data_IF_118568245365
#
_entry.id   IF_118568245365
#
_cell.length_a   1.000
_cell.length_b   1.000
_cell.length_c   1.000
_cell.angle_alpha   90.00
_cell.angle_beta   90.00
_cell.angle_gamma   90.00
#
_symmetry.space_group_name_H-M   'P 1'
#
loop_
_entity.id
_entity.type
_entity.pdbx_description
1 polymer ?
#
# COMPACT_ATOMS: atom_id res chain seq x y z
N UNK A 1 -36.19 20.79 -69.75
CA UNK A 1 -35.52 22.48 -69.81
C UNK A 1 -34.12 22.11 -69.44
N UNK A 2 -33.04 21.05 -69.61
CA UNK A 2 -31.63 21.92 -70.50
C UNK A 2 -30.89 22.92 -69.41
N UNK A 3 -29.85 22.71 -68.69
CA UNK A 3 -28.34 22.52 -69.59
C UNK A 3 -27.77 22.01 -68.78
N UNK A 4 -27.04 21.14 -69.25
CA UNK A 4 -25.46 20.36 -68.99
C UNK A 4 -24.54 21.74 -70.07
N UNK A 5 -23.24 21.30 -70.07
CA UNK A 5 -21.92 21.23 -69.53
C UNK A 5 -21.04 22.14 -69.61
N UNK A 6 -19.88 22.21 -68.63
CA UNK A 6 -18.49 22.26 -69.52
C UNK A 6 -17.32 22.12 -68.54
N UNK A 7 -16.36 21.28 -68.21
CA UNK A 7 -15.92 21.13 -69.42
C UNK A 7 -13.89 21.93 -69.42
N UNK A 8 -13.06 21.76 -68.49
CA UNK A 8 -11.60 21.61 -69.38
C UNK A 8 -10.95 22.36 -67.95
N UNK A 9 -9.68 21.61 -68.17
CA UNK A 9 -8.86 20.98 -68.73
C UNK A 9 -7.47 21.07 -68.09
N UNK A 10 -6.69 19.97 -67.52
CA UNK A 10 -5.39 19.01 -68.04
C UNK A 10 -4.14 20.14 -67.80
N UNK A 11 -3.01 18.94 -67.15
CA UNK A 11 -1.91 19.17 -67.69
C UNK A 11 -0.72 19.72 -67.67
N UNK A 12 0.23 19.39 -66.75
CA UNK A 12 1.49 18.96 -67.39
C UNK A 12 2.28 18.08 -65.96
N UNK A 13 2.93 17.06 -65.98
CA UNK A 13 4.07 16.27 -66.94
C UNK A 13 5.11 17.61 -66.95
N UNK A 14 6.26 17.01 -66.29
CA UNK A 14 7.65 16.40 -66.91
C UNK A 14 8.25 16.64 -65.79
N UNK A 15 9.23 15.46 -65.68
CA UNK A 15 10.16 15.16 -66.03
C UNK A 15 11.62 15.21 -65.22
N UNK A 16 12.24 14.19 -64.51
CA UNK A 16 13.34 13.62 -64.94
C UNK A 16 14.54 13.76 -65.16
N UNK A 17 15.55 13.95 -64.48
CA UNK A 17 16.51 13.10 -64.55
C UNK A 17 18.17 12.91 -64.30
N UNK A 18 18.70 12.18 -63.94
CA UNK A 18 19.80 11.78 -64.00
C UNK A 18 20.98 13.05 -63.02
N UNK A 19 21.86 11.92 -62.07
CA UNK A 19 22.98 10.91 -62.88
C UNK A 19 23.13 10.69 -61.64
N UNK A 20 23.31 8.84 -60.87
CA UNK A 20 24.21 7.78 -60.89
C UNK A 20 26.04 9.01 -61.02
N UNK A 21 26.81 8.31 -59.69
CA UNK A 21 28.00 7.64 -60.22
C UNK A 21 28.43 7.21 -58.30
N UNK A 22 28.50 5.96 -58.50
CA UNK A 22 29.61 4.92 -57.89
C UNK A 22 30.73 5.16 -58.09
N UNK A 23 31.64 5.20 -56.57
CA UNK A 23 32.88 4.52 -56.22
C UNK A 23 33.21 4.38 -55.48
N UNK A 24 32.60 2.80 -55.14
CA UNK A 24 33.64 1.99 -53.98
C UNK A 24 35.38 1.61 -54.99
N UNK A 25 36.06 1.28 -54.07
CA UNK A 25 36.78 1.01 -52.87
C UNK A 25 38.08 1.77 -52.58
N UNK A 26 38.52 1.56 -51.73
CA UNK A 26 39.95 1.08 -51.48
C UNK A 26 39.97 0.57 -49.57
N UNK A 27 40.87 -0.59 -49.29
CA UNK A 27 41.21 -0.94 -48.06
C UNK A 27 42.41 -0.34 -48.42
N UNK A 28 43.09 0.12 -46.89
CA UNK A 28 44.26 -0.21 -46.51
C UNK A 28 44.37 -0.76 -44.92
N UNK A 29 45.10 -1.72 -45.12
CA UNK A 29 45.29 -2.35 -43.59
C UNK A 29 46.45 -1.83 -43.16
N UNK A 30 46.81 -2.01 -41.98
CA UNK A 30 47.80 -1.36 -40.97
C UNK A 30 47.58 -1.61 -39.75
N UNK A 31 47.46 -2.99 -38.80
CA UNK A 31 48.93 -3.49 -38.20
C UNK A 31 48.85 -2.57 -36.65
N UNK A 32 48.32 -3.50 -35.71
CA UNK A 32 49.23 -4.08 -34.57
C UNK A 32 49.65 -3.09 -33.59
N UNK A 33 49.11 -2.65 -32.55
CA UNK A 33 49.87 -3.08 -31.41
C UNK A 33 49.16 -3.65 -29.96
N UNK A 34 49.13 -4.59 -29.56
CA UNK A 34 49.25 -4.37 -28.24
C UNK A 34 50.58 -4.59 -27.52
N UNK A 35 50.53 -3.78 -26.64
CA UNK A 35 50.89 -4.13 -25.14
C UNK A 35 50.30 -4.77 -23.74
N UNK A 36 50.05 -6.16 -23.73
CA UNK A 36 50.35 -6.61 -22.48
C UNK A 36 51.26 -5.93 -21.39
N UNK A 37 51.28 -5.24 -20.11
CA UNK A 37 52.02 -5.19 -19.37
C UNK A 37 51.32 -6.02 -17.75
N UNK A 38 51.33 -7.25 -17.86
CA UNK A 38 51.71 -8.19 -16.54
C UNK A 38 52.75 -7.80 -15.37
N UNK A 39 52.69 -7.06 -14.29
CA UNK A 39 53.31 -7.21 -13.32
C UNK A 39 52.46 -7.27 -12.36
N UNK A 40 52.73 -8.67 -11.83
CA UNK A 40 53.41 -9.23 -10.95
C UNK A 40 52.85 -8.68 -9.26
N UNK A 41 52.44 -9.73 -8.90
CA UNK A 41 52.63 -10.51 -6.98
C UNK A 41 53.94 -9.49 -6.09
N UNK A 42 53.27 -9.31 -5.31
CA UNK A 42 53.95 -9.28 -3.57
C UNK A 42 52.85 -9.61 -2.99
N UNK A 43 52.87 -10.69 -2.10
CA UNK A 43 52.50 -11.09 -1.06
C UNK A 43 53.61 -10.98 -0.20
N UNK A 44 52.84 -10.22 0.94
CA UNK A 44 53.30 -10.62 1.77
C UNK A 44 52.06 -10.49 3.16
N UNK A 45 52.64 -11.47 3.78
CA UNK A 45 52.11 -12.07 5.21
C UNK A 45 52.71 -11.57 6.22
N UNK A 46 51.60 -12.25 7.15
CA UNK A 46 51.92 -12.34 8.44
C UNK A 46 51.90 -10.48 9.24
N UNK A 47 50.76 -10.55 10.42
CA UNK A 47 51.49 -10.50 11.34
C UNK A 47 49.68 -10.39 12.52
N UNK A 48 49.08 -11.76 13.28
CA UNK A 48 48.72 -11.51 14.51
C UNK A 48 49.52 -10.66 15.54
N UNK A 49 48.93 -10.26 16.40
CA UNK A 49 49.10 -10.98 17.77
C UNK A 49 47.53 -10.93 18.67
N UNK A 50 47.47 -12.08 19.21
CA UNK A 50 46.89 -11.92 20.18
C UNK A 50 46.86 -10.74 21.39
N UNK A 51 45.64 -10.48 22.11
CA UNK A 51 46.07 -9.73 23.36
C UNK A 51 45.20 -9.45 23.62
N UNK A 52 44.01 -10.63 24.41
CA UNK A 52 43.27 -10.76 25.88
C UNK A 52 43.58 -9.34 26.60
N UNK A 53 42.14 -8.64 27.10
CA UNK A 53 42.39 -8.19 28.54
C UNK A 53 40.75 -7.24 28.71
N UNK A 54 39.72 -7.68 28.75
CA UNK A 54 39.19 -7.33 30.41
C UNK A 54 38.83 -6.65 31.17
N UNK A 55 37.58 -6.13 31.09
CA UNK A 55 36.94 -5.92 31.74
C UNK A 55 36.99 -4.08 32.09
N UNK A 56 35.96 -3.63 32.50
CA UNK A 56 35.60 -2.78 33.19
C UNK A 56 34.27 -2.78 33.79
N UNK A 57 34.02 -3.72 34.88
CA UNK A 57 33.15 -3.63 35.59
C UNK A 57 32.91 -2.32 36.59
N UNK A 58 31.99 -1.34 36.53
CA UNK A 58 31.60 0.17 37.13
C UNK A 58 31.03 -0.59 38.24
N UNK A 59 31.24 -0.79 39.79
CA UNK A 59 30.30 -1.18 40.39
C UNK A 59 30.26 -0.24 41.96
N UNK A 60 29.33 0.51 42.33
CA UNK A 60 29.56 1.23 43.17
C UNK A 60 29.29 0.74 44.43
N UNK A 61 30.59 1.02 45.31
CA UNK A 61 30.79 1.53 46.98
C UNK A 61 29.42 0.26 47.92
N UNK A 62 30.05 -0.55 48.63
CA UNK A 62 29.16 -0.65 49.48
C UNK A 62 30.32 0.27 50.48
N UNK A 63 30.02 1.19 51.60
CA UNK A 63 30.83 1.69 52.55
C UNK A 63 30.59 0.99 53.86
N UNK A 64 31.48 -0.07 54.34
CA UNK A 64 31.95 -0.43 55.68
C UNK A 64 32.67 0.13 56.73
N UNK A 65 31.69 0.50 57.68
CA UNK A 65 32.18 0.88 59.06
C UNK A 65 32.01 0.04 60.25
N UNK A 66 33.43 0.07 60.31
CA UNK A 66 33.47 -1.11 61.70
C UNK A 66 32.75 -0.53 63.38
N UNK A 67 33.05 -1.41 63.78
CA UNK A 67 32.87 -1.85 65.14
C UNK A 67 33.57 -0.51 66.14
N UNK A 68 32.92 -0.29 66.81
CA UNK A 68 33.86 0.18 68.63
C UNK A 68 32.84 -0.03 69.21
N UNK A 69 32.75 -0.98 70.65
CA UNK A 69 32.13 -1.18 71.62
C UNK A 69 32.88 -0.13 72.81
N UNK A 70 31.81 0.67 73.68
CA UNK A 70 32.36 0.45 74.62
C UNK A 70 31.80 0.25 76.28
N UNK A 71 32.28 -0.22 76.74
CA UNK A 71 31.80 -1.17 78.16
C UNK A 71 31.01 -0.31 79.06
N UNK A 72 29.95 -1.05 79.34
CA UNK A 72 29.55 -0.68 80.97
C UNK A 72 29.23 0.26 81.78
N UNK A 73 27.98 1.07 81.80
CA UNK A 73 27.79 0.97 83.46
C UNK A 73 25.99 0.56 83.91
N UNK A 74 26.05 0.36 85.00
CA UNK A 74 24.50 -0.51 85.42
C UNK A 74 24.36 0.82 85.94
N UNK A 75 23.23 1.05 85.88
CA UNK A 75 22.27 1.74 87.08
C UNK A 75 20.78 1.75 86.58
N UNK A 76 20.40 0.74 88.12
CA UNK A 76 18.98 -0.02 88.25
C UNK A 76 18.31 1.51 88.59
N UNK A 77 17.33 1.64 87.70
CA UNK A 77 15.94 2.65 87.96
C UNK A 77 14.65 2.06 88.11
N UNK A 78 13.98 1.40 88.50
CA UNK A 78 12.70 1.28 89.18
C UNK A 78 11.32 1.52 88.02
N UNK A 79 11.32 1.34 87.50
CA UNK A 79 10.14 1.66 86.67
C UNK A 79 9.34 0.37 86.36
N UNK A 80 7.80 0.63 87.20
CA UNK A 80 6.63 0.23 87.81
C UNK A 80 6.52 -0.38 85.90
N UNK A 81 6.18 -1.94 85.67
CA UNK A 81 5.69 -2.51 84.71
C UNK A 81 4.40 -1.61 84.30
N UNK A 82 4.21 -1.09 83.00
CA UNK A 82 2.70 -0.64 82.69
C UNK A 82 3.03 -1.77 81.55
N UNK A 83 1.32 -2.08 81.73
CA UNK A 83 0.92 -3.02 80.94
C UNK A 83 1.47 -3.32 79.59
N UNK A 84 1.34 -4.77 79.14
CA UNK A 84 1.47 -5.21 77.86
C UNK A 84 0.43 -4.84 76.76
N UNK A 85 0.12 -3.93 76.06
CA UNK A 85 -0.21 -3.67 75.07
C UNK A 85 -0.62 -5.39 74.76
N UNK A 86 -1.98 -5.56 74.93
CA UNK A 86 -2.82 -7.11 74.06
C UNK A 86 -2.13 -6.55 72.46
N UNK A 87 -1.91 -7.64 71.78
CA UNK A 87 -1.89 -7.57 70.18
C UNK A 87 -3.46 -7.42 69.85
N UNK A 88 -3.50 -6.88 68.52
CA UNK A 88 -5.25 -6.75 68.38
C UNK A 88 -5.80 -7.95 67.65
N UNK A 89 -6.11 -8.58 68.85
CA UNK A 89 -7.08 -10.18 68.42
C UNK A 89 -7.82 -9.81 67.76
N UNK A 90 -8.04 -10.60 66.03
CA UNK A 90 -8.97 -10.21 65.57
C UNK A 90 -10.17 -10.55 65.95
N UNK A 91 -10.77 -9.46 66.51
CA UNK A 91 -12.24 -9.61 66.65
C UNK A 91 -12.99 -10.31 65.85
N UNK A 92 -13.73 -11.91 66.44
CA UNK A 92 -14.39 -12.61 65.68
C UNK A 92 -15.65 -12.07 65.39
N UNK A 93 -16.47 -12.74 64.37
CA UNK A 93 -17.29 -12.23 63.28
C UNK A 93 -18.63 -11.67 64.69
N UNK A 94 -19.07 -10.34 64.70
CA UNK A 94 -19.82 -9.78 65.37
C UNK A 94 -21.31 -10.37 65.82
N UNK A 95 -21.68 -11.17 66.81
CA UNK A 95 -22.95 -11.97 66.77
C UNK A 95 -23.87 -10.92 67.64
N UNK A 96 -25.12 -10.92 67.31
CA UNK A 96 -26.14 -9.75 67.70
C UNK A 96 -26.60 -10.19 69.33
N UNK A 97 -26.71 -9.28 69.86
CA UNK A 97 -26.66 -10.52 71.19
C UNK A 97 -28.27 -9.58 71.45
N UNK A 98 -29.21 -8.50 70.74
CA UNK A 98 -30.35 -8.23 71.17
C UNK A 98 -31.04 -7.97 70.04
N UNK A 99 -32.42 -8.18 70.01
CA UNK A 99 -33.28 -7.88 68.70
C UNK A 99 -32.91 -6.67 67.90
N UNK A 100 -32.94 -5.64 68.61
CA UNK A 100 -32.59 -4.30 68.00
C UNK A 100 -30.94 -4.45 67.46
N UNK A 101 -30.07 -5.02 67.66
CA UNK A 101 -28.48 -5.23 67.26
C UNK A 101 -28.77 -6.14 65.68
N UNK A 102 -29.91 -6.73 65.83
CA UNK A 102 -30.22 -7.58 64.21
C UNK A 102 -30.83 -6.79 63.59
N UNK A 103 -31.93 -5.40 63.62
CA UNK A 103 -32.42 -4.70 62.78
C UNK A 103 -31.09 -3.52 62.49
N UNK A 104 -30.38 -3.50 63.01
CA UNK A 104 -29.36 -2.27 62.58
C UNK A 104 -28.16 -3.07 61.66
N UNK A 105 -28.21 -4.73 62.14
CA UNK A 105 -27.30 -5.11 60.67
C UNK A 105 -27.86 -5.36 59.46
N UNK A 106 -29.12 -6.15 59.59
CA UNK A 106 -30.17 -5.66 58.55
C UNK A 106 -30.06 -4.76 57.56
N UNK A 107 -30.61 -3.37 58.42
CA UNK A 107 -30.92 -2.18 57.75
C UNK A 107 -28.89 -1.52 57.32
N UNK A 108 -28.02 -2.03 57.77
CA UNK A 108 -26.59 -2.09 56.86
C UNK A 108 -26.70 -2.83 55.92
N UNK A 109 -26.98 -4.24 55.90
CA UNK A 109 -26.83 -5.05 54.94
C UNK A 109 -27.72 -4.44 53.82
N UNK A 110 -28.94 -4.37 53.98
CA UNK A 110 -29.82 -3.74 52.99
C UNK A 110 -29.22 -2.54 52.30
N UNK A 111 -28.34 -1.48 52.75
CA UNK A 111 -27.99 -0.50 52.58
C UNK A 111 -26.77 -0.49 51.37
N UNK A 112 -26.22 -1.46 51.80
CA UNK A 112 -25.04 -2.06 51.48
C UNK A 112 -25.56 -2.48 49.87
N UNK A 113 -25.99 -3.54 50.23
CA UNK A 113 -26.91 -3.96 49.19
C UNK A 113 -27.35 -3.33 47.67
N UNK A 114 -28.38 -2.31 47.99
CA UNK A 114 -28.84 -1.04 47.60
C UNK A 114 -27.26 -0.57 46.84
N UNK A 115 -26.62 -0.22 47.59
CA UNK A 115 -25.15 0.58 47.27
C UNK A 115 -24.41 -0.02 46.16
N UNK A 116 -24.37 -1.59 46.57
CA UNK A 116 -23.67 -2.36 45.58
C UNK A 116 -24.60 -1.97 44.04
N UNK A 117 -25.80 -2.38 44.11
CA UNK A 117 -26.73 -2.59 42.75
C UNK A 117 -26.41 -1.27 42.41
N UNK A 118 -26.57 -0.33 43.08
CA UNK A 118 -26.53 1.19 41.85
C UNK A 118 -24.81 1.47 41.45
N UNK A 119 -23.60 0.85 41.95
CA UNK A 119 -22.73 0.81 41.57
C UNK A 119 -22.04 0.17 40.50
N UNK A 120 -22.82 -0.93 40.62
CA UNK A 120 -22.85 -2.60 39.58
C UNK A 120 -23.92 -1.84 38.19
N UNK A 121 -24.97 -1.26 38.16
CA UNK A 121 -25.96 -0.85 37.58
C UNK A 121 -25.13 0.98 36.54
N UNK A 122 -24.66 1.52 37.96
CA UNK A 122 -23.42 2.46 36.90
C UNK A 122 -22.25 2.48 36.12
N UNK A 123 -21.39 1.10 36.43
CA UNK A 123 -20.46 0.23 35.35
C UNK A 123 -20.98 0.05 34.17
N UNK A 124 -22.70 -1.14 34.38
CA UNK A 124 -22.97 -1.59 33.22
C UNK A 124 -23.38 0.15 32.42
N UNK A 125 -23.71 1.03 32.92
CA UNK A 125 -24.17 2.06 32.22
C UNK A 125 -22.92 2.34 31.39
N UNK A 126 -21.87 3.03 31.72
CA UNK A 126 -20.56 3.06 31.39
C UNK A 126 -19.87 2.34 30.48
N UNK A 127 -20.34 0.99 30.59
CA UNK A 127 -19.70 -0.22 29.40
C UNK A 127 -20.60 -0.14 28.55
N UNK A 128 -21.80 0.08 28.34
CA UNK A 128 -22.72 0.22 27.29
C UNK A 128 -22.49 1.39 26.68
N UNK A 129 -22.50 2.56 27.52
CA UNK A 129 -21.89 4.01 26.28
C UNK A 129 -20.46 3.85 25.35
N UNK A 130 -19.37 2.94 26.37
CA UNK A 130 -18.38 2.73 25.66
C UNK A 130 -18.69 1.77 24.38
N UNK A 131 -19.17 1.00 24.97
CA UNK A 131 -20.12 -0.08 23.10
C UNK A 131 -20.65 0.65 22.68
N UNK A 132 -22.00 1.36 22.42
CA UNK A 132 -22.24 2.46 21.68
C UNK A 132 -21.42 3.65 21.08
N UNK A 133 -20.45 3.99 21.94
CA UNK A 133 -19.87 4.50 21.65
C UNK A 133 -18.63 4.33 20.35
N UNK A 134 -17.89 3.26 20.69
CA UNK A 134 -17.06 2.41 19.87
C UNK A 134 -17.87 1.85 18.91
N UNK A 135 -19.34 1.29 18.52
CA UNK A 135 -19.83 0.90 17.04
C UNK A 135 -19.90 2.43 16.53
N UNK A 136 -20.82 3.68 17.25
CA UNK A 136 -20.74 4.78 16.34
C UNK A 136 -19.53 5.23 16.13
N UNK A 137 -18.21 5.10 16.19
CA UNK A 137 -17.60 6.03 15.72
C UNK A 137 -17.15 4.96 14.80
N UNK A 138 -17.01 3.30 14.47
CA UNK A 138 -16.52 2.64 13.68
C UNK A 138 -17.80 2.45 12.39
N UNK A 139 -18.97 2.84 12.83
CA UNK A 139 -19.97 3.11 11.79
C UNK A 139 -20.03 4.44 11.09
N UNK A 140 -19.57 5.39 11.74
CA UNK A 140 -19.20 6.82 11.23
C UNK A 140 -17.66 6.61 10.09
N UNK A 141 -16.60 5.56 10.72
CA UNK A 141 -15.35 5.86 10.06
C UNK A 141 -15.68 5.32 8.86
N UNK A 142 -16.56 3.67 8.62
CA UNK A 142 -16.60 3.35 7.50
C UNK A 142 -17.78 3.49 6.36
N UNK A 143 -18.73 4.61 7.15
CA UNK A 143 -19.25 5.29 6.45
C UNK A 143 -18.82 6.72 5.64
N UNK A 144 -17.27 7.06 6.28
CA UNK A 144 -16.57 8.54 5.60
C UNK A 144 -15.99 7.42 4.63
N UNK A 145 -15.47 6.12 4.86
CA UNK A 145 -14.45 5.59 4.17
C UNK A 145 -15.06 5.04 3.01
N UNK A 146 -16.34 4.91 2.75
CA UNK A 146 -17.62 4.63 1.63
C UNK A 146 -17.40 5.62 0.88
N UNK A 147 -17.94 6.84 1.58
CA UNK A 147 -18.07 7.71 0.98
C UNK A 147 -17.01 8.53 0.16
N UNK A 148 -15.33 8.54 0.60
CA UNK A 148 -14.35 8.85 0.04
C UNK A 148 -13.85 7.77 -1.54
N UNK A 149 -14.18 6.74 -1.17
CA UNK A 149 -14.27 5.89 -2.30
C UNK A 149 -14.92 6.12 -3.33
N UNK A 150 -16.32 5.76 -3.22
CA UNK A 150 -17.34 5.98 -4.32
C UNK A 150 -17.57 7.85 -4.77
N UNK A 151 -16.35 8.79 -4.13
CA UNK A 151 -16.40 10.06 -4.63
C UNK A 151 -16.81 10.55 -5.62
N UNK A 152 -16.46 9.70 -7.00
CA UNK A 152 -16.25 10.22 -8.47
C UNK A 152 -16.85 8.95 -8.91
N UNK A 153 -17.80 8.34 -8.33
CA UNK A 153 -18.45 7.26 -9.11
C UNK A 153 -19.94 7.96 -9.65
N UNK A 154 -19.97 7.72 -10.81
CA UNK A 154 -21.64 8.40 -11.70
C UNK A 154 -22.51 7.73 -11.86
N UNK A 155 -23.43 7.73 -12.15
CA UNK A 155 -24.78 6.76 -12.62
C UNK A 155 -24.24 5.93 -13.76
N UNK A 156 -23.62 6.74 -14.63
CA UNK A 156 -23.33 6.01 -16.16
C UNK A 156 -22.16 4.97 -16.16
N UNK A 157 -21.21 5.42 -15.35
CA UNK A 157 -20.48 4.37 -14.66
C UNK A 157 -21.09 3.05 -13.93
N UNK A 158 -21.81 3.10 -12.97
CA UNK A 158 -22.82 1.97 -12.12
C UNK A 158 -23.65 1.61 -13.20
N UNK A 159 -23.96 1.99 -14.05
CA UNK A 159 -25.22 1.31 -15.21
C UNK A 159 -24.16 0.17 -16.35
N UNK A 160 -23.24 0.71 -16.14
CA UNK A 160 -21.67 -0.26 -16.96
C UNK A 160 -21.29 -1.60 -16.66
N UNK A 161 -21.23 -1.30 -14.95
CA UNK A 161 -21.22 -2.65 -14.23
C UNK A 161 -22.23 -3.46 -14.60
N UNK A 162 -21.81 -4.93 -14.30
CA UNK A 162 -22.85 -6.13 -14.18
C UNK A 162 -22.61 -6.38 -13.39
N UNK A 163 -24.04 -6.56 -12.47
CA UNK A 163 -24.60 -7.44 -10.88
C UNK A 163 -23.85 -8.51 -10.23
N UNK A 164 -23.28 -8.90 -9.97
CA UNK A 164 -22.77 -10.40 -9.20
C UNK A 164 -24.36 -10.88 -8.64
N UNK A 165 -24.88 -11.78 -8.71
CA UNK A 165 -25.67 -12.99 -8.37
C UNK A 165 -25.22 -13.19 -6.59
N UNK A 166 -23.92 -13.69 -6.01
CA UNK A 166 -23.68 -13.70 -5.07
C UNK A 166 -22.38 -13.27 -4.96
N UNK A 167 -22.06 -12.26 -3.58
CA UNK A 167 -21.17 -12.21 -3.21
C UNK A 167 -19.62 -13.60 -3.17
N UNK A 168 -19.93 -14.74 -3.42
CA UNK A 168 -19.37 -15.89 -3.75
C UNK A 168 -18.71 -15.97 -4.94
N UNK A 169 -19.40 -15.89 -5.45
CA UNK A 169 -19.37 -15.92 -7.20
C UNK A 169 -18.00 -15.38 -7.47
N UNK A 170 -17.20 -16.05 -8.83
CA UNK A 170 -16.24 -15.65 -9.65
C UNK A 170 -16.55 -13.71 -10.25
N UNK A 171 -15.92 -12.76 -9.98
CA UNK A 171 -15.85 -11.74 -11.09
C UNK A 171 -15.08 -11.18 -11.54
N UNK A 172 -15.22 -10.34 -12.21
CA UNK A 172 -14.38 -9.48 -13.10
C UNK A 172 -14.37 -8.15 -12.64
N UNK A 173 -13.12 -7.36 -12.09
CA UNK A 173 -12.70 -6.33 -11.95
C UNK A 173 -12.06 -5.42 -13.17
N UNK A 174 -12.31 -4.06 -13.32
CA UNK A 174 -11.58 -3.80 -13.95
C UNK A 174 -10.95 -2.62 -12.93
N UNK A 175 -9.16 -2.83 -13.23
CA UNK A 175 -8.28 -1.97 -12.40
C UNK A 175 -7.46 -0.83 -13.62
N UNK A 176 -7.58 0.29 -13.51
CA UNK A 176 -7.17 1.02 -14.68
C UNK A 176 -6.75 2.05 -13.58
N UNK A 177 -4.61 2.28 -14.26
CA UNK A 177 -4.49 3.48 -13.73
C UNK A 177 -4.11 4.36 -14.58
N UNK A 178 -4.34 5.69 -14.27
CA UNK A 178 -4.24 7.07 -14.80
C UNK A 178 -3.16 7.59 -14.69
N UNK A 179 -2.13 8.72 -15.59
CA UNK A 179 -1.44 9.97 -15.34
C UNK A 179 -1.99 11.48 -15.35
N UNK A 180 -2.67 11.96 -14.19
CA UNK A 180 -3.15 12.89 -14.10
C UNK A 180 -2.27 14.35 -14.18
N UNK A 181 -1.43 14.25 -15.30
CA UNK A 181 -0.57 15.48 -15.39
C UNK A 181 -1.46 16.73 -15.78
N UNK A 182 -1.50 17.82 -15.11
CA UNK A 182 -2.14 18.45 -14.78
C UNK A 182 -1.28 19.61 -16.31
N UNK A 183 -0.36 18.91 -16.78
CA UNK A 183 0.33 19.57 -18.37
C UNK A 183 -0.35 19.31 -19.37
N UNK A 184 -1.06 18.32 -19.17
CA UNK A 184 -2.14 17.71 -20.39
C UNK A 184 -3.10 17.92 -20.33
N UNK A 185 -3.47 18.44 -19.61
CA UNK A 185 -5.27 18.96 -19.61
C UNK A 185 -5.56 20.02 -20.21
N UNK A 186 -4.64 20.84 -20.99
CA UNK A 186 -4.57 21.87 -21.69
C UNK A 186 -4.37 21.38 -22.72
N UNK A 187 -4.15 20.68 -23.43
CA UNK A 187 -3.90 20.27 -25.06
C UNK A 187 -5.04 19.56 -25.32
N UNK A 188 -5.73 20.37 -26.36
CA UNK A 188 -6.67 20.22 -26.83
C UNK A 188 -7.16 19.34 -28.20
N UNK A 189 -6.20 18.17 -28.29
CA UNK A 189 -5.95 16.99 -28.96
C UNK A 189 -7.06 16.22 -28.78
N UNK A 190 -7.45 16.06 -27.05
CA UNK A 190 -7.91 14.66 -26.77
C UNK A 190 -9.21 15.37 -25.55
N UNK A 191 -9.42 16.88 -26.26
CA UNK A 191 -10.78 17.28 -24.61
C UNK A 191 -10.26 17.37 -23.27
N UNK A 192 -8.88 17.37 -22.86
CA UNK A 192 -8.39 17.36 -21.38
C UNK A 192 -8.59 15.98 -21.05
N UNK A 193 -9.04 14.76 -21.60
CA UNK A 193 -9.50 13.65 -21.03
C UNK A 193 -8.02 12.72 -20.89
N UNK A 194 -8.01 12.54 -19.45
CA UNK A 194 -6.60 11.54 -18.88
C UNK A 194 -6.91 10.33 -20.40
N UNK A 195 -5.35 9.63 -20.29
CA UNK A 195 -5.54 8.47 -20.72
C UNK A 195 -4.79 7.28 -19.65
N UNK A 196 -5.60 6.13 -20.19
CA UNK A 196 -5.28 5.05 -19.10
C UNK A 196 -3.71 4.46 -19.45
N UNK A 197 -2.49 4.69 -18.80
CA UNK A 197 -1.50 3.90 -18.94
C UNK A 197 -1.23 2.76 -18.47
N UNK A 198 -2.57 2.35 -17.81
CA UNK A 198 -2.59 0.59 -17.22
C UNK A 198 -3.77 0.08 -17.38
N UNK A 199 -4.40 -0.89 -18.13
CA UNK A 199 -5.49 -1.34 -18.12
C UNK A 199 -5.10 -2.88 -17.54
N UNK A 200 -5.66 -3.44 -16.46
CA UNK A 200 -5.90 -5.21 -15.84
C UNK A 200 -6.86 -5.69 -15.33
N UNK A 201 -7.28 -6.52 -16.29
CA UNK A 201 -8.54 -7.37 -15.86
C UNK A 201 -8.27 -8.21 -14.88
N UNK A 202 -8.38 -7.85 -13.74
CA UNK A 202 -8.94 -9.01 -12.78
C UNK A 202 -9.72 -10.59 -12.68
N UNK A 203 -9.48 -11.38 -12.64
CA UNK A 203 -10.40 -12.76 -12.38
C UNK A 203 -10.40 -12.51 -10.78
N UNK A 204 -11.36 -12.42 -10.04
CA UNK A 204 -11.06 -12.96 -8.82
C UNK A 204 -12.46 -13.97 -8.15
N UNK A 205 -11.74 -14.72 -8.12
CA UNK A 205 -12.41 -15.77 -7.22
C UNK A 205 -12.23 -16.05 -5.28
N UNK A 206 -13.64 -15.68 -5.19
CA UNK A 206 -13.54 -15.66 -3.55
C UNK A 206 -13.92 -16.80 -2.85
N UNK A 207 -14.21 -18.20 -3.24
CA UNK A 207 -14.34 -19.49 -2.78
C UNK A 207 -12.95 -19.86 -2.62
N UNK A 208 -12.42 -19.60 -3.95
CA UNK A 208 -11.08 -20.74 -4.11
C UNK A 208 -10.13 -19.84 -3.39
N UNK A 209 -10.33 -18.26 -3.27
CA UNK A 209 -9.17 -17.22 -3.00
C UNK A 209 -8.10 -17.17 -3.95
N UNK A 210 -8.18 -16.86 -5.61
CA UNK A 210 -7.74 -16.69 -6.71
C UNK A 210 -8.27 -15.80 -7.16
N UNK A 211 -7.05 -14.82 -7.46
CA UNK A 211 -6.98 -13.66 -8.32
C UNK A 211 -6.38 -14.00 -9.45
N UNK A 212 -6.35 -13.80 -10.88
CA UNK A 212 -6.17 -14.11 -12.12
C UNK A 212 -5.90 -12.70 -12.44
N UNK A 213 -4.80 -11.97 -13.15
CA UNK A 213 -4.75 -10.97 -13.33
C UNK A 213 -3.74 -10.85 -14.67
N UNK A 214 -5.10 -10.35 -15.80
CA UNK A 214 -4.77 -9.98 -17.51
C UNK A 214 -4.01 -8.54 -17.90
N UNK A 215 -3.04 -8.17 -18.18
CA UNK A 215 -2.66 -7.00 -19.18
C UNK A 215 -3.41 -6.58 -19.89
N UNK A 216 -4.22 -5.24 -20.09
CA UNK A 216 -4.30 -5.30 -21.64
C UNK A 216 -3.92 -4.01 -22.23
N UNK A 217 -2.91 -4.46 -23.46
CA UNK A 217 -1.84 -3.31 -23.46
C UNK A 217 -2.49 -1.99 -24.55
N UNK A 218 -2.34 -1.00 -23.71
CA UNK A 218 -2.44 0.21 -24.26
C UNK A 218 -3.12 0.93 -25.33
N UNK A 219 -1.74 0.13 -25.99
CA UNK A 219 -2.03 0.44 -27.75
C UNK A 219 -2.80 -0.67 -28.53
N UNK A 220 -3.60 -1.71 -27.86
CA UNK A 220 -4.22 -2.64 -28.27
C UNK A 220 -5.33 -2.03 -29.25
N UNK A 221 -5.35 -2.42 -30.44
CA UNK A 221 -6.36 -1.50 -31.55
C UNK A 221 -8.14 -2.49 -31.31
N UNK A 222 -8.68 -1.29 -31.18
CA UNK A 222 -10.21 -1.39 -31.20
C UNK A 222 -11.17 -1.00 -32.21
N UNK A 223 -11.90 -1.36 -32.32
CA UNK A 223 -13.41 -0.65 -32.88
C UNK A 223 -13.99 0.33 -32.19
N UNK A 224 -13.68 1.12 -32.07
CA UNK A 224 -14.70 2.26 -30.79
C UNK A 224 -16.06 3.40 -31.47
N UNK A 225 -16.68 2.32 -31.85
CA UNK A 225 -18.25 2.50 -32.07
C UNK A 225 -18.02 3.87 -33.16
N UNK A 226 -18.77 5.27 -32.97
CA UNK A 226 -18.29 5.89 -34.36
C UNK A 226 -17.38 6.72 -34.16
N UNK A 227 -16.44 6.26 -33.22
CA UNK A 227 -14.62 6.77 -33.13
C UNK A 227 -14.29 5.97 -34.56
N UNK A 228 -14.22 5.24 -35.05
CA UNK A 228 -13.82 4.06 -35.80
C UNK A 228 -12.77 3.13 -35.09
N UNK A 229 -11.75 3.13 -35.87
CA UNK A 229 -10.93 2.19 -35.22
C UNK A 229 -9.73 3.18 -34.57
N UNK A 230 -9.71 2.70 -32.99
CA UNK A 230 -8.72 3.42 -32.00
C UNK A 230 -7.80 2.46 -31.00
N UNK A 231 -7.01 3.03 -30.68
CA UNK A 231 -6.25 2.22 -29.41
C UNK A 231 -7.07 2.01 -28.24
N UNK A 232 -7.09 1.05 -27.14
CA UNK A 232 -8.61 0.89 -26.03
C UNK A 232 -8.14 2.09 -25.84
N UNK A 233 -6.66 2.75 -25.13
CA UNK A 233 -6.84 3.35 -23.93
C UNK A 233 -7.69 5.32 -24.46
N UNK A 234 -7.91 4.98 -26.22
CA UNK A 234 -8.56 6.21 -26.02
C UNK A 234 -10.04 5.88 -25.63
N UNK A 235 -10.46 4.68 -25.24
CA UNK A 235 -12.07 4.76 -24.94
C UNK A 235 -12.53 5.56 -23.78
N UNK A 236 -11.02 5.09 -22.76
CA UNK A 236 -11.10 6.14 -21.56
C UNK A 236 -11.38 7.81 -21.70
N UNK A 237 -10.78 8.50 -22.82
CA UNK A 237 -10.84 9.51 -23.02
C UNK A 237 -12.13 10.22 -23.47
N UNK A 238 -12.62 9.15 -24.28
CA UNK A 238 -14.24 9.44 -25.12
C UNK A 238 -15.06 9.44 -24.13
N UNK A 239 -15.18 8.42 -23.30
CA UNK A 239 -16.05 8.16 -23.00
C UNK A 239 -16.17 7.96 -21.04
N UNK A 240 -14.81 8.00 -20.48
CA UNK A 240 -14.33 7.62 -19.19
C UNK A 240 -14.61 6.37 -19.17
N UNK A 241 -14.46 5.99 -17.67
CA UNK A 241 -14.37 4.48 -17.14
C UNK A 241 -15.59 4.06 -17.34
N UNK A 242 -17.09 4.16 -17.85
CA UNK A 242 -17.55 3.49 -18.75
C UNK A 242 -17.49 3.68 -20.22
N UNK A 243 -16.70 4.34 -20.87
CA UNK A 243 -16.23 3.74 -21.85
C UNK A 243 -14.90 2.73 -21.92
N UNK A 244 -14.16 3.03 -20.75
CA UNK A 244 -12.94 2.00 -20.58
C UNK A 244 -13.80 0.35 -20.56
N UNK A 245 -14.72 0.47 -19.68
CA UNK A 245 -15.34 -1.00 -19.41
C UNK A 245 -16.01 -1.34 -20.58
N UNK A 246 -16.97 -0.83 -21.38
CA UNK A 246 -17.53 -1.43 -22.23
C UNK A 246 -16.45 -1.93 -23.89
N UNK A 247 -15.42 -1.19 -23.66
CA UNK A 247 -14.39 -1.42 -24.74
C UNK A 247 -13.75 -2.48 -23.95
N UNK A 248 -13.31 -3.07 -22.93
CA UNK A 248 -12.47 -4.22 -22.49
C UNK A 248 -13.39 -5.63 -22.23
N UNK A 249 -15.13 -5.11 -21.75
CA UNK A 249 -15.89 -5.88 -22.26
C UNK A 249 -16.20 -6.70 -23.78
N UNK A 250 -16.32 -5.96 -25.00
CA UNK A 250 -16.14 -5.86 -25.94
C UNK A 250 -14.95 -6.62 -26.28
N UNK A 251 -13.79 -6.62 -26.24
CA UNK A 251 -12.44 -7.10 -26.60
C UNK A 251 -12.41 -8.71 -25.73
N UNK A 252 -12.45 -8.64 -24.56
CA UNK A 252 -12.15 -10.16 -23.86
C UNK A 252 -13.47 -10.58 -23.25
N UNK A 253 -14.91 -10.74 -23.51
CA UNK A 253 -15.79 -11.13 -24.39
C UNK A 253 -16.55 -11.56 -22.97
N UNK A 254 -15.74 -11.10 -21.94
CA UNK A 254 -16.55 -10.75 -20.50
C UNK A 254 -17.21 -9.75 -20.09
N UNK A 255 -18.26 -10.10 -18.76
CA UNK A 255 -19.08 -9.00 -18.04
C UNK A 255 -18.42 -7.86 -16.89
N UNK A 256 -17.88 -6.87 -16.70
CA UNK A 256 -16.89 -6.40 -15.42
C UNK A 256 -18.22 -6.06 -14.89
N UNK A 257 -17.76 -6.79 -13.39
CA UNK A 257 -18.37 -6.40 -12.18
C UNK A 257 -18.49 -5.31 -11.66
N UNK A 258 -17.03 -4.99 -11.14
CA UNK A 258 -16.05 -4.00 -10.48
C UNK A 258 -15.30 -3.15 -11.22
N UNK A 259 -15.36 -2.23 -10.83
CA UNK A 259 -13.99 -1.18 -11.50
C UNK A 259 -13.12 -0.49 -10.39
N UNK A 260 -12.16 -0.01 -10.53
CA UNK A 260 -11.39 0.50 -9.74
C UNK A 260 -9.99 1.30 -10.32
N UNK A 261 -9.98 2.61 -9.88
CA UNK A 261 -9.00 3.73 -10.54
C UNK A 261 -8.57 4.02 -9.79
N UNK A 262 -6.94 4.17 -10.10
CA UNK A 262 -5.95 4.96 -9.09
C UNK A 262 -4.52 5.86 -9.62
N UNK A 263 -4.46 7.14 -9.63
CA UNK A 263 -3.70 8.14 -10.31
C UNK A 263 -2.15 7.60 -9.67
N UNK A 264 -0.96 8.24 -10.65
CA UNK A 264 0.04 7.72 -9.89
C UNK A 264 0.74 8.18 -8.23
N UNK A 265 0.17 9.36 -8.02
CA UNK A 265 0.55 9.87 -6.69
C UNK A 265 -0.01 9.03 -5.73
N UNK A 266 -1.77 8.28 -5.97
CA UNK A 266 -2.22 7.36 -4.86
C UNK A 266 -1.78 6.11 -4.73
N UNK A 267 -1.03 5.49 -5.94
CA UNK A 267 -0.30 4.24 -5.93
C UNK A 267 1.09 4.24 -5.11
N UNK A 268 1.90 5.78 -5.68
CA UNK A 268 3.07 5.62 -4.48
C UNK A 268 2.26 5.73 -2.76
N UNK A 269 1.83 6.59 -2.43
CA UNK A 269 1.38 6.38 -1.08
C UNK A 269 0.63 5.50 -0.94
N UNK A 270 0.01 4.27 -1.48
CA UNK A 270 -0.30 3.02 -0.76
C UNK A 270 0.86 2.34 -0.68
N UNK A 271 1.92 1.87 -1.47
CA UNK A 271 3.29 1.58 -1.28
C UNK A 271 4.02 1.98 -0.64
N UNK A 272 4.18 3.15 0.10
CA UNK A 272 4.84 4.08 1.21
C UNK A 272 3.87 3.41 2.71
N UNK A 273 2.34 3.71 2.31
CA UNK A 273 1.52 3.50 3.54
C UNK A 273 2.16 1.79 4.48
N UNK A 274 1.93 0.97 3.20
CA UNK A 274 2.51 -0.98 3.66
C UNK A 274 3.71 -0.68 4.20
N UNK A 275 4.57 0.55 3.85
CA UNK A 275 6.03 0.58 4.46
C UNK A 275 7.09 -0.17 3.01
N UNK A 276 6.89 -0.15 2.16
CA UNK A 276 7.50 -0.10 0.83
C UNK A 276 6.99 -2.14 0.80
N UNK A 277 7.05 -2.53 -0.54
CA UNK A 277 6.77 -3.76 -1.20
C UNK A 277 8.27 -4.25 -1.68
N UNK A 278 8.51 -5.29 -1.37
CA UNK A 278 9.76 -6.52 -1.83
C UNK A 278 9.22 -6.96 -2.82
N UNK A 279 10.15 -6.34 -3.85
CA UNK A 279 10.00 -7.11 -5.28
C UNK A 279 11.58 -7.16 -5.49
N UNK A 280 11.60 -8.33 -6.36
CA UNK A 280 12.98 -9.21 -6.72
C UNK A 280 12.83 -8.41 -8.14
N UNK A 281 14.08 -7.16 -8.86
CA UNK A 281 14.06 -6.71 -9.72
C UNK A 281 14.62 -7.69 -10.39
N UNK A 282 14.33 -7.57 -11.72
CA UNK A 282 14.52 -9.34 -12.92
C UNK A 282 16.07 -8.32 -13.36
N UNK A 283 15.30 -7.21 -13.91
CA UNK A 283 16.89 -6.33 -14.72
C UNK A 283 16.74 -4.97 -13.98
N UNK A 284 18.24 -4.29 -14.57
CA UNK A 284 18.69 -2.85 -13.81
C UNK A 284 17.53 -2.22 -14.71
N UNK A 285 17.03 -1.34 -14.10
CA UNK A 285 16.12 -0.16 -14.29
C UNK A 285 16.99 0.81 -14.20
N UNK A 286 17.44 1.96 -15.90
CA UNK A 286 17.91 2.87 -15.97
C UNK A 286 17.47 3.71 -16.90
N UNK A 287 16.08 4.21 -16.79
CA UNK A 287 15.04 4.52 -17.57
C UNK A 287 15.26 6.44 -17.74
N UNK A 288 15.93 6.71 -18.40
CA UNK A 288 16.19 8.36 -18.34
C UNK A 288 15.01 8.87 -18.58
N UNK A 289 13.65 8.74 -19.39
CA UNK A 289 12.41 9.53 -19.33
C UNK A 289 11.98 9.65 -17.74
N UNK A 290 12.23 8.66 -16.87
CA UNK A 290 11.95 8.62 -15.71
C UNK A 290 12.66 8.73 -14.24
N UNK A 291 13.80 9.59 -14.84
CA UNK A 291 14.84 9.96 -14.10
C UNK A 291 15.16 9.31 -12.67
N UNK A 292 14.95 7.53 -12.58
CA UNK A 292 15.48 6.50 -12.02
C UNK A 292 15.95 5.43 -11.90
N UNK A 293 16.72 4.88 -11.16
CA UNK A 293 17.55 3.96 -11.26
C UNK A 293 17.10 2.79 -10.19
N UNK A 294 16.71 1.16 -10.45
CA UNK A 294 16.96 1.03 -9.87
C UNK A 294 17.65 -0.48 -10.15
N UNK A 295 18.49 -0.72 -9.21
CA UNK A 295 19.66 -2.15 -9.23
C UNK A 295 18.92 -3.42 -9.16
N UNK A 296 19.19 -4.59 -10.63
CA UNK A 296 18.56 -5.92 -10.52
C UNK A 296 18.76 -6.52 -8.82
N UNK A 297 17.78 -7.40 -8.92
CA UNK A 297 17.85 -8.16 -7.12
C UNK A 297 16.85 -7.88 -6.50
N UNK A 298 16.94 -8.72 -5.25
CA UNK A 298 16.08 -8.42 -4.62
C UNK A 298 16.19 -7.85 -3.26
N UNK A 299 14.79 -6.42 -3.39
CA UNK A 299 15.18 -5.14 -2.48
C UNK A 299 13.32 -5.07 -2.26
N UNK A 300 13.32 -3.49 -0.86
CA UNK A 300 12.47 -3.52 -0.75
C UNK A 300 11.75 -1.67 -1.59
N UNK A 301 11.08 -1.82 -2.42
CA UNK A 301 10.41 -0.67 -2.72
C UNK A 301 9.77 0.69 -2.71
N UNK A 302 10.04 1.93 -2.45
CA UNK A 302 9.19 2.64 -1.57
C UNK A 302 8.22 3.14 -2.42
N UNK A 303 7.33 4.38 -2.20
CA UNK A 303 6.37 4.90 -3.33
C UNK A 303 7.10 5.60 -4.95
N UNK A 304 7.89 6.16 -4.73
CA UNK A 304 9.13 6.37 -5.96
C UNK A 304 9.86 5.24 -7.16
N UNK A 305 10.29 4.57 -6.02
CA UNK A 305 10.39 3.13 -6.75
C UNK A 305 9.51 2.29 -7.61
N UNK A 306 8.91 2.12 -6.62
CA UNK A 306 7.18 1.31 -7.16
C UNK A 306 7.03 2.24 -8.26
N UNK A 307 7.28 3.26 -8.68
CA UNK A 307 6.38 4.14 -10.04
C UNK A 307 7.60 4.14 -10.73
N UNK A 308 9.24 4.00 -11.33
CA UNK A 308 9.92 3.26 -11.72
C UNK A 308 9.95 1.99 -12.39
N UNK A 309 9.54 1.25 -11.49
CA UNK A 309 9.26 -0.46 -11.75
C UNK A 309 7.86 -0.43 -12.54
N UNK A 310 7.42 0.05 -12.55
CA UNK A 310 5.83 0.15 -12.84
C UNK A 310 5.68 0.77 -14.39
N UNK A 311 6.67 2.14 -14.36
CA UNK A 311 6.51 3.18 -15.64
C UNK A 311 7.60 2.60 -16.36
N UNK A 312 8.75 2.30 -16.43
CA UNK A 312 10.18 2.01 -17.17
C UNK A 312 9.82 1.02 -18.30
N UNK A 313 9.90 1.89 -19.27
CA UNK A 313 9.79 0.67 -20.57
C UNK A 313 11.04 0.61 -21.47
N UNK A 314 11.90 2.13 -21.70
CA UNK A 314 12.67 2.15 -22.40
C UNK A 314 14.57 1.88 -22.03
N UNK A 315 14.23 1.26 -20.63
CA UNK A 315 15.48 0.66 -20.29
C UNK A 315 15.37 -0.62 -20.60
N UNK A 316 14.59 -1.39 -21.30
CA UNK A 316 14.30 -2.72 -21.86
C UNK A 316 14.62 -3.08 -23.34
N UNK A 317 14.85 -1.49 -23.84
CA UNK A 317 13.93 -1.69 -25.43
C UNK A 317 15.28 -2.69 -25.64
N UNK A 318 16.98 -3.03 -24.99
CA UNK A 318 18.37 -3.56 -25.90
C UNK A 318 17.28 -5.02 -25.67
N UNK A 319 16.76 -5.90 -24.50
CA UNK A 319 16.56 -6.91 -24.13
C UNK A 319 15.43 -7.35 -24.18
N UNK A 320 14.40 -6.91 -24.86
CA UNK A 320 13.13 -7.43 -25.68
C UNK A 320 12.24 -6.01 -25.72
N UNK A 321 10.53 -6.82 -25.61
CA UNK A 321 9.60 -5.59 -25.48
C UNK A 321 9.30 -4.90 -24.23
N UNK A 322 9.61 -3.98 -24.26
CA UNK A 322 9.79 -2.71 -22.85
C UNK A 322 8.35 -3.02 -22.59
N UNK A 323 7.07 -3.01 -23.33
CA UNK A 323 5.42 -2.73 -22.71
C UNK A 323 5.52 -4.52 -22.01
N UNK A 324 6.05 -5.28 -22.65
CA UNK A 324 5.78 -6.46 -21.68
C UNK A 324 6.01 -6.65 -20.69
N UNK A 325 7.81 -6.17 -20.75
CA UNK A 325 8.06 -5.93 -19.07
C UNK A 325 7.42 -5.31 -18.57
N UNK A 326 6.83 -4.02 -19.05
CA UNK A 326 6.26 -3.24 -17.85
C UNK A 326 4.94 -3.89 -17.61
N UNK A 327 4.39 -4.50 -18.92
CA UNK A 327 3.03 -4.71 -17.99
C UNK A 327 3.07 -5.94 -17.35
N UNK A 328 4.32 -6.97 -17.35
CA UNK A 328 4.49 -8.25 -16.39
C UNK A 328 5.15 -7.32 -14.61
N UNK A 329 5.88 -6.45 -15.11
CA UNK A 329 6.57 -5.49 -14.03
C UNK A 329 5.45 -5.05 -12.91
N UNK A 330 4.05 -4.91 -13.63
CA UNK A 330 2.89 -4.23 -12.84
C UNK A 330 2.19 -5.27 -12.27
N UNK A 331 1.80 -6.43 -12.98
CA UNK A 331 1.12 -7.68 -12.23
C UNK A 331 1.85 -8.20 -11.25
N UNK A 332 3.09 -8.06 -11.39
CA UNK A 332 4.26 -8.63 -10.10
C UNK A 332 3.98 -8.22 -9.30
N UNK A 333 4.16 -6.39 -9.14
CA UNK A 333 3.80 -5.18 -8.09
C UNK A 333 2.25 -5.19 -7.38
N UNK A 334 1.29 -5.39 -8.11
CA UNK A 334 -0.11 -5.71 -7.61
C UNK A 334 0.09 -6.96 -6.96
N UNK A 335 0.20 -8.40 -7.25
CA UNK A 335 0.20 -9.56 -6.73
C UNK A 335 0.95 -9.32 -5.48
N UNK A 336 2.11 -8.35 -5.16
CA UNK A 336 3.32 -8.49 -4.03
C UNK A 336 2.42 -7.13 -3.09
N UNK A 337 1.68 -6.48 -3.33
CA UNK A 337 0.81 -5.36 -2.80
C UNK A 337 -0.32 -5.96 -1.74
N UNK A 338 -1.04 -6.97 -2.76
CA UNK A 338 -2.08 -7.77 -2.54
C UNK A 338 -1.22 -8.81 -1.36
N UNK A 339 -0.20 -9.22 -1.64
CA UNK A 339 0.22 -10.21 -0.72
C UNK A 339 0.80 -9.82 0.87
N UNK A 340 1.35 -8.87 0.32
CA UNK A 340 1.66 -7.52 2.20
C UNK A 340 0.41 -7.20 2.74
N UNK A 341 -0.74 -7.10 2.24
CA UNK A 341 -2.15 -6.33 2.64
C UNK A 341 -2.58 -7.70 3.34
N UNK A 342 -2.52 -8.49 2.95
CA UNK A 342 -3.08 -9.84 3.43
C UNK A 342 -2.41 -10.54 4.64
N UNK A 343 -1.22 -10.26 4.85
CA UNK A 343 0.21 -10.56 5.83
C UNK A 343 0.09 -9.63 6.90
N UNK A 344 -0.34 -8.20 6.58
CA UNK A 344 0.02 -6.95 7.59
C UNK A 344 -1.32 -6.89 8.85
N UNK A 345 -0.39 -6.40 9.92
CA UNK A 345 -1.13 -6.41 10.92
C UNK A 345 -2.47 -5.23 10.94
N UNK A 346 -3.47 -4.92 11.74
CA UNK A 346 -4.41 -4.33 11.44
C UNK A 346 -4.34 -2.94 11.52
N UNK A 347 -3.38 -2.39 12.55
CA UNK A 347 -3.20 -0.78 12.00
C UNK A 347 -2.64 -0.38 10.81
N UNK A 348 -1.61 -1.13 9.96
CA UNK A 348 -1.35 -1.18 9.16
C UNK A 348 -2.28 -1.37 8.16
N UNK A 349 -3.09 -2.04 8.15
CA UNK A 349 -4.42 -2.69 7.40
C UNK A 349 -5.43 -1.31 7.10
N UNK A 350 -5.62 -0.64 8.31
CA UNK A 350 -6.09 0.55 8.25
C UNK A 350 -5.98 1.54 7.84
N UNK A 351 -4.70 2.15 8.54
CA UNK A 351 -3.95 3.01 7.60
C UNK A 351 -3.92 2.94 5.64
N UNK A 352 -3.77 2.29 5.53
CA UNK A 352 -3.60 1.78 3.90
C UNK A 352 -4.44 1.80 3.07
N UNK A 353 -5.91 1.62 3.68
CA UNK A 353 -6.91 1.55 3.61
C UNK A 353 -7.74 2.97 3.42
N UNK A 354 -7.59 3.75 4.38
CA UNK A 354 -8.00 5.07 4.76
C UNK A 354 -6.87 6.16 3.43
N UNK A 355 -5.68 5.35 3.24
CA UNK A 355 -4.81 6.33 2.34
C UNK A 355 -5.35 6.10 0.80
N UNK A 356 -5.66 4.56 0.78
CA UNK A 356 -6.66 3.98 -0.96
C UNK A 356 -7.47 5.22 -1.51
N UNK A 357 -8.79 5.33 0.20
CA UNK A 357 -9.98 6.24 -0.21
C UNK A 357 -9.53 7.13 -0.95
N UNK A 358 -8.46 8.33 -0.20
CA UNK A 358 -8.22 9.25 -1.15
C UNK A 358 -7.70 9.71 -2.16
N UNK A 359 -7.17 8.28 -2.52
CA UNK A 359 -6.60 7.99 -3.58
C UNK A 359 -7.32 7.26 -5.25
N UNK A 360 -7.82 6.61 -4.59
CA UNK A 360 -8.77 5.22 -5.54
C UNK A 360 -10.70 5.67 -5.20
N UNK A 361 -10.62 5.75 -7.38
CA UNK A 361 -12.11 5.61 -7.00
C UNK A 361 -12.08 3.90 -7.50
N UNK A 362 -13.89 3.67 -6.88
CA UNK A 362 -14.13 2.33 -6.92
C UNK A 362 -15.86 2.10 -6.73
N UNK A 363 -16.13 1.57 -6.91
CA UNK A 363 -17.70 1.51 -6.98
C UNK A 363 -17.79 0.08 -5.87
N UNK A 364 -16.77 -0.07 -5.62
CA UNK A 364 -16.75 -1.06 -4.37
C UNK A 364 -17.23 -0.64 -2.94
N UNK A 365 -18.19 -1.26 -2.27
CA UNK A 365 -18.67 -0.83 -0.88
C UNK A 365 -17.93 -1.45 -0.10
N UNK A 366 -17.42 -0.80 1.36
CA UNK A 366 -17.24 -1.21 2.41
C UNK A 366 -17.69 -1.72 3.44
#
# INVERSE_FOLDING_TARGET
>A
MNNKPSKRSARAERKAAHASSSRTPHRSAGSASDPYVRTSRASHASRRPSGSSTNAYGASNYGSSTHVSPVHTQQKSNYRSVGAYGSPTKRGPYTPRNAHDREILRAKRERTKKRRKRIALGVVAVCLTLVLGGVGAAWAYLNNLDKALNKDVDADLLNSLTVTDSASDPFYMLLIGIDKDEGRESSDEYGGSYRTDSMILARIDPKDKEVTLVSIPRDTQIQLGTHGTQKINAAYAFGGPSGAIKAVEDLAGVSISHYAEIDLDGFAAVVDSLGGIDINVQYEINDPNYMGYLAAGQQTLNGEQALIYCRSRHAYDAIGDGDAIRSANQRTMISAIMKKLMSSDIGTLTNTVSTLAQYITTDYSV
#
